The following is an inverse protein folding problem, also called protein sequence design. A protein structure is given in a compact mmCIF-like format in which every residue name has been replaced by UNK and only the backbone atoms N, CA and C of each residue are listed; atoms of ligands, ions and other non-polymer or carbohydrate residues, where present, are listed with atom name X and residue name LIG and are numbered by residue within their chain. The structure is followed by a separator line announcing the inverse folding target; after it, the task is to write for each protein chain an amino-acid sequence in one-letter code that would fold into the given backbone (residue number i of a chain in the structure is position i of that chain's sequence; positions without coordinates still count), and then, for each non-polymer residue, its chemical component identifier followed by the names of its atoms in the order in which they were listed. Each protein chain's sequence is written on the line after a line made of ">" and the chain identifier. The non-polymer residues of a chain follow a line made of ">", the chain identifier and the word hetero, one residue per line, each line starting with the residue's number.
data_IF_924090702771
#
_entry.id   IF_924090702771
#
_cell.length_a   1.000
_cell.length_b   1.000
_cell.length_c   1.000
_cell.angle_alpha   90.00
_cell.angle_beta   90.00
_cell.angle_gamma   90.00
#
_symmetry.space_group_name_H-M   'P 1'
#
loop_
_entity.id
_entity.type
_entity.pdbx_description
1 polymer ?
#
# COMPACT_ATOMS: atom_id res chain seq x y z
N UNK A 1 48.85 40.88 13.18
CA UNK A 1 47.83 40.06 12.38
C UNK A 1 48.23 38.49 12.14
N UNK A 2 47.56 37.91 12.95
CA UNK A 2 47.88 36.62 12.96
C UNK A 2 46.54 35.69 13.74
N UNK A 3 45.59 36.63 13.75
CA UNK A 3 44.39 35.73 14.56
C UNK A 3 43.32 35.43 13.61
N UNK A 4 43.12 36.20 12.73
CA UNK A 4 42.10 36.00 11.29
C UNK A 4 41.85 34.65 10.51
N UNK A 5 43.09 33.94 10.16
CA UNK A 5 43.27 32.87 9.72
C UNK A 5 42.12 31.64 10.03
N UNK A 6 42.38 31.25 11.50
CA UNK A 6 41.76 29.99 11.91
C UNK A 6 40.15 30.44 11.44
N UNK A 7 39.42 31.60 11.93
CA UNK A 7 38.26 31.62 11.75
C UNK A 7 37.80 31.70 10.90
N UNK A 8 38.42 32.31 9.27
CA UNK A 8 37.56 31.57 7.55
C UNK A 8 37.45 30.02 7.98
N UNK A 9 38.79 29.65 8.25
CA UNK A 9 38.53 28.49 8.02
C UNK A 9 37.07 27.57 8.65
N UNK A 10 36.98 27.78 9.75
CA UNK A 10 36.01 27.12 10.33
C UNK A 10 34.85 27.48 9.91
N UNK A 11 34.95 28.70 9.38
CA UNK A 11 33.05 29.43 8.79
C UNK A 11 33.02 28.66 7.44
N UNK A 12 34.17 28.49 7.32
CA UNK A 12 34.26 27.56 5.55
C UNK A 12 33.66 25.99 5.84
N UNK A 13 34.17 25.74 6.69
CA UNK A 13 33.96 24.11 7.34
C UNK A 13 31.98 23.86 7.29
N UNK A 14 32.12 24.66 8.41
CA UNK A 14 30.56 24.69 8.56
C UNK A 14 29.33 24.96 7.94
N UNK A 15 29.89 25.91 6.36
CA UNK A 15 29.03 25.78 5.38
C UNK A 15 29.41 24.49 4.40
N UNK A 16 30.01 23.80 4.50
CA UNK A 16 30.36 22.10 3.61
C UNK A 16 29.16 21.04 4.25
N UNK A 17 28.91 21.26 5.61
CA UNK A 17 28.08 20.07 6.27
C UNK A 17 26.38 20.51 5.83
N UNK A 18 26.03 21.16 5.37
CA UNK A 18 24.81 21.52 4.75
C UNK A 18 24.13 20.80 3.45
N UNK A 19 25.13 19.46 3.68
CA UNK A 19 24.46 18.66 2.13
C UNK A 19 23.51 18.04 2.93
N UNK A 20 22.47 19.06 2.01
CA UNK A 20 20.78 18.13 2.14
C UNK A 20 20.86 17.29 1.70
N UNK A 21 20.34 16.33 2.47
CA UNK A 21 19.66 15.04 2.37
C UNK A 21 18.36 15.09 1.54
N UNK A 22 18.67 15.68 0.37
CA UNK A 22 17.70 15.45 -0.28
C UNK A 22 16.58 14.06 -0.67
N UNK A 23 15.71 13.92 0.67
CA UNK A 23 14.84 12.81 0.54
C UNK A 23 14.26 12.51 -0.64
N UNK A 24 14.96 11.59 -1.47
CA UNK A 24 14.13 11.07 -2.51
C UNK A 24 12.65 10.61 -2.39
N UNK A 25 11.87 11.23 -2.79
CA UNK A 25 10.84 10.69 -2.58
C UNK A 25 10.39 9.23 -3.67
N UNK A 26 9.76 8.35 -2.78
CA UNK A 26 9.88 6.91 -3.55
C UNK A 26 8.86 6.94 -4.54
N UNK A 27 8.47 6.54 -5.51
CA UNK A 27 7.64 6.01 -6.54
C UNK A 27 6.73 5.03 -6.00
N UNK A 28 5.24 4.62 -5.75
CA UNK A 28 4.38 3.73 -5.23
C UNK A 28 3.40 3.38 -6.26
N UNK A 29 3.55 2.18 -6.39
CA UNK A 29 2.51 1.22 -7.44
C UNK A 29 1.54 0.55 -6.81
N UNK A 30 0.32 0.64 -6.71
CA UNK A 30 -0.84 0.31 -6.17
C UNK A 30 -1.15 -1.10 -7.28
N UNK A 31 -0.81 -2.45 -6.91
CA UNK A 31 -1.86 -3.66 -7.92
C UNK A 31 -3.10 -4.12 -7.06
N UNK A 32 -3.77 -3.44 -7.75
CA UNK A 32 -4.85 -3.74 -6.61
C UNK A 32 -5.59 -5.21 -7.98
N UNK A 33 -5.90 -5.93 -7.30
CA UNK A 33 -6.63 -7.26 -8.34
C UNK A 33 -8.06 -7.85 -7.49
N UNK A 34 -8.38 -7.68 -8.49
CA UNK A 34 -10.17 -8.28 -7.77
C UNK A 34 -10.55 -9.11 -8.09
N UNK A 35 -11.20 -9.83 -7.55
CA UNK A 35 -11.53 -11.59 -7.18
C UNK A 35 -10.53 -12.54 -7.45
N UNK A 36 -9.28 -12.10 -6.21
CA UNK A 36 -8.42 -12.91 -6.08
C UNK A 36 -8.24 -13.38 -4.78
N UNK A 37 -8.30 -14.42 -4.00
CA UNK A 37 -8.48 -14.93 -2.83
C UNK A 37 -7.07 -14.84 -2.32
N UNK A 38 -6.98 -15.03 -0.74
CA UNK A 38 -5.44 -15.00 -0.14
C UNK A 38 -4.46 -16.22 -0.36
N UNK A 39 -5.39 -17.24 -0.35
CA UNK A 39 -4.96 -18.73 -1.09
C UNK A 39 -4.46 -18.91 -2.65
N UNK A 40 -5.26 -17.89 -3.89
CA UNK A 40 -5.23 -17.92 -4.84
C UNK A 40 -3.49 -18.04 -5.85
N UNK A 41 -2.53 -17.78 -5.47
CA UNK A 41 -1.66 -17.69 -5.61
C UNK A 41 -0.71 -18.65 -5.51
N UNK A 42 1.17 -19.19 -5.89
CA UNK A 42 1.56 -20.17 -5.65
C UNK A 42 2.11 -19.28 -4.14
N UNK A 43 2.04 -17.98 -4.04
CA UNK A 43 2.90 -17.26 -2.98
C UNK A 43 2.13 -18.34 -1.63
N UNK A 44 2.92 -19.11 -0.66
CA UNK A 44 2.68 -19.08 0.49
C UNK A 44 2.71 -17.98 1.53
N UNK A 45 1.30 -17.93 1.83
CA UNK A 45 0.88 -16.78 2.82
C UNK A 45 1.02 -16.80 4.00
N UNK A 46 1.03 -17.98 5.10
CA UNK A 46 1.47 -18.59 6.01
C UNK A 46 2.77 -19.54 6.30
N UNK A 47 3.69 -19.44 7.08
CA UNK A 47 4.97 -20.27 7.13
C UNK A 47 3.98 -21.50 7.75
N UNK A 48 3.88 -23.24 7.29
CA UNK A 48 3.10 -24.14 7.81
C UNK A 48 2.29 -24.69 7.76
N UNK A 49 1.24 -23.59 7.01
CA UNK A 49 0.36 -24.06 6.10
C UNK A 49 0.17 -24.04 4.76
N UNK A 50 0.03 -25.52 4.10
CA UNK A 50 0.22 -25.78 2.89
C UNK A 50 -0.85 -25.34 2.17
N UNK A 51 -2.11 -24.82 2.92
CA UNK A 51 -3.58 -24.73 2.32
C UNK A 51 -3.22 -23.38 2.10
N UNK A 52 -2.54 -22.16 2.22
CA UNK A 52 -2.05 -20.99 2.07
C UNK A 52 -1.31 -20.28 0.64
N UNK A 53 -1.56 -21.06 0.31
CA UNK A 53 -0.68 -21.27 -1.68
C UNK A 53 -1.79 -22.28 -2.14
N UNK A 54 -1.88 -21.82 -3.56
CA UNK A 54 -2.37 -22.81 -4.72
C UNK A 54 -1.59 -23.51 -5.21
N UNK A 55 -1.98 -24.82 -4.81
CA UNK A 55 -1.23 -25.79 -5.81
C UNK A 55 -2.09 -26.21 -7.52
N UNK A 56 -2.68 -25.53 -7.90
CA UNK A 56 -3.08 -25.21 -9.31
C UNK A 56 -2.47 -23.87 -10.04
N UNK A 57 -2.55 -22.85 -8.95
CA UNK A 57 -2.00 -21.69 -10.11
C UNK A 57 -0.68 -21.23 -9.78
N UNK A 58 -0.19 -21.06 -11.08
CA UNK A 58 1.32 -20.66 -11.48
C UNK A 58 1.65 -18.98 -11.30
N UNK A 59 2.33 -18.87 -10.49
CA UNK A 59 2.09 -17.14 -10.45
C UNK A 59 3.85 -16.97 -9.84
N UNK A 60 4.90 -17.39 -10.37
CA UNK A 60 6.57 -17.18 -10.24
C UNK A 60 6.77 -15.60 -10.56
N UNK A 61 5.98 -14.69 -10.94
CA UNK A 61 6.56 -13.24 -11.03
C UNK A 61 6.28 -12.82 -9.07
N UNK A 62 5.10 -13.06 -9.05
CA UNK A 62 4.67 -12.77 -7.46
C UNK A 62 5.81 -13.48 -6.58
N UNK A 63 5.65 -14.98 -6.60
CA UNK A 63 6.57 -15.63 -5.50
C UNK A 63 8.12 -15.04 -6.06
N UNK A 64 8.67 -14.16 -6.76
CA UNK A 64 10.09 -13.33 -6.98
C UNK A 64 9.70 -12.12 -6.22
N UNK A 65 8.56 -11.52 -6.25
CA UNK A 65 8.51 -10.69 -5.48
C UNK A 65 8.28 -10.74 -4.07
N UNK A 66 7.54 -11.62 -3.63
CA UNK A 66 7.01 -11.86 -2.64
C UNK A 66 8.58 -12.61 -2.33
N UNK A 67 9.48 -12.76 -2.18
CA UNK A 67 10.59 -13.19 -1.81
C UNK A 67 11.14 -11.79 -1.53
N UNK A 68 11.68 -10.92 -2.55
CA UNK A 68 12.44 -9.55 -2.32
C UNK A 68 11.43 -8.21 -1.27
N UNK A 69 10.33 -8.62 -0.90
CA UNK A 69 9.35 -7.70 -0.48
C UNK A 69 9.05 -8.50 1.00
N UNK A 70 8.27 -8.17 1.48
CA UNK A 70 7.29 -8.48 2.78
C UNK A 70 5.90 -9.01 2.22
N UNK A 71 5.56 -10.26 3.01
CA UNK A 71 4.03 -10.65 3.34
C UNK A 71 3.03 -10.25 4.23
N UNK A 72 2.09 -10.27 3.95
CA UNK A 72 1.42 -9.62 5.22
C UNK A 72 0.02 -10.98 5.19
N UNK A 73 0.15 -11.76 5.84
CA UNK A 73 -0.86 -12.87 5.94
C UNK A 73 -1.83 -12.48 6.59
N UNK A 74 -2.17 -11.87 7.55
CA UNK A 74 -3.03 -10.63 8.47
C UNK A 74 -3.72 -9.57 7.76
N UNK A 75 -3.54 -9.37 6.51
CA UNK A 75 -4.34 -8.26 6.14
C UNK A 75 -5.69 -8.31 5.20
N UNK A 76 -6.27 -7.68 5.45
CA UNK A 76 -7.73 -7.72 5.18
C UNK A 76 -8.75 -6.70 4.24
N UNK A 77 -9.05 -7.28 2.71
CA UNK A 77 -9.76 -5.88 2.74
C UNK A 77 -10.76 -5.18 3.16
N UNK A 78 -11.03 -4.10 3.20
CA UNK A 78 -11.97 -3.21 3.96
C UNK A 78 -13.61 -3.95 3.92
N UNK A 79 -14.10 -4.24 2.45
CA UNK A 79 -15.26 -5.34 2.22
C UNK A 79 -14.99 -6.29 1.68
N UNK A 80 -15.78 -7.47 1.79
CA UNK A 80 -15.94 -8.17 1.12
C UNK A 80 -16.58 -8.45 -0.59
N UNK A 81 -17.00 -7.01 -0.54
CA UNK A 81 -17.67 -7.16 -2.28
C UNK A 81 -16.57 -5.73 -2.78
N UNK A 82 -16.42 -5.86 -4.50
CA UNK A 82 -15.75 -4.86 -5.06
C UNK A 82 -15.81 -3.37 -4.73
N UNK A 83 -17.18 -2.82 -4.84
CA UNK A 83 -17.36 -1.73 -4.94
C UNK A 83 -16.89 -0.64 -3.72
N UNK A 84 -17.41 -1.13 -2.48
CA UNK A 84 -17.28 -0.63 -1.94
C UNK A 84 -15.73 -0.79 -1.06
N UNK A 85 -15.09 -1.97 -1.48
CA UNK A 85 -13.56 -2.34 -1.18
C UNK A 85 -12.77 -1.42 -1.75
N UNK A 86 -13.07 -0.88 -3.43
CA UNK A 86 -12.81 -0.07 -4.29
C UNK A 86 -12.69 1.21 -3.79
N UNK A 87 -14.13 1.62 -3.09
CA UNK A 87 -13.96 3.10 -2.95
C UNK A 87 -12.94 3.38 -1.64
N UNK A 88 -13.07 2.51 -0.98
CA UNK A 88 -12.44 2.79 0.77
C UNK A 88 -10.77 2.74 0.10
N UNK A 89 -10.39 2.21 -0.93
CA UNK A 89 -9.14 2.31 -1.20
C UNK A 89 -8.55 3.81 -2.21
N UNK A 90 -9.66 4.12 -2.85
CA UNK A 90 -9.46 5.26 -3.56
C UNK A 90 -9.86 6.79 -2.82
N UNK A 91 -10.82 6.58 -1.54
CA UNK A 91 -10.53 7.60 -1.02
C UNK A 91 -10.08 8.09 0.76
N UNK A 92 -9.72 6.56 0.74
CA UNK A 92 -8.91 6.17 2.19
C UNK A 92 -10.09 6.47 3.12
N UNK A 93 -10.91 5.83 3.48
CA UNK A 93 -11.69 5.83 4.61
C UNK A 93 -12.37 4.50 3.89
N UNK A 94 -13.32 3.83 5.09
CA UNK A 94 -13.87 2.84 5.46
C UNK A 94 -15.27 2.74 4.73
N UNK A 95 -15.73 1.78 4.12
CA UNK A 95 -17.39 2.00 3.89
C UNK A 95 -18.37 2.29 4.49
N UNK A 96 -18.33 1.91 6.08
CA UNK A 96 -19.51 3.08 6.81
C UNK A 96 -19.25 4.32 6.90
N UNK A 97 -18.15 5.04 6.85
CA UNK A 97 -17.55 6.26 6.56
C UNK A 97 -18.11 6.91 5.03
N UNK A 98 -18.02 5.90 4.24
CA UNK A 98 -18.53 6.50 2.81
C UNK A 98 -19.94 5.93 2.96
N UNK A 99 -20.45 5.52 3.74
CA UNK A 99 -22.23 5.21 3.50
C UNK A 99 -22.35 4.44 2.25
N UNK A 100 -20.96 3.40 2.19
CA UNK A 100 -21.34 2.53 1.03
C UNK A 100 -20.70 1.03 1.24
N UNK A 101 -21.57 0.72 1.70
CA UNK A 101 -21.50 -1.00 2.05
C UNK A 101 -21.58 -1.97 1.21
N UNK A 102 -22.18 -2.18 -0.07
CA UNK A 102 -23.03 -2.86 -0.69
C UNK A 102 -22.98 -2.37 -2.44
N UNK A 103 -22.84 -3.18 -3.30
CA UNK A 103 -22.37 -3.26 -4.58
C UNK A 103 -23.18 -2.09 -5.61
N UNK A 104 -24.46 -2.18 -4.90
CA UNK A 104 -25.40 -1.06 -5.52
C UNK A 104 -25.33 -0.13 -4.60
N UNK A 105 -25.86 1.16 -4.93
CA UNK A 105 -26.52 2.34 -4.04
C UNK A 105 -27.69 1.74 -3.30
N UNK A 106 -28.01 1.05 -2.22
CA UNK A 106 -29.47 0.96 -1.54
C UNK A 106 -30.14 2.41 -1.08
N UNK A 107 -29.44 2.99 -1.45
CA UNK A 107 -30.40 4.46 -1.09
C UNK A 107 -30.73 5.43 -2.11
N UNK A 108 -30.20 5.08 -3.15
CA UNK A 108 -30.55 5.38 -4.43
C UNK A 108 -31.47 4.88 -5.40
N UNK A 109 -31.46 3.05 -5.16
CA UNK A 109 -32.67 2.40 -5.22
C UNK A 109 -33.75 2.63 -4.47
N UNK A 110 -33.69 3.14 -2.80
CA UNK A 110 -34.80 3.33 -2.65
C UNK A 110 -35.34 4.82 -2.66
N UNK A 111 -34.71 5.96 -2.91
CA UNK A 111 -34.79 6.96 -3.77
C UNK A 111 -35.54 6.94 -5.28
N UNK A 112 -35.29 5.89 -5.75
CA UNK A 112 -36.04 5.56 -6.59
C UNK A 112 -37.61 4.85 -6.70
N UNK A 113 -37.66 4.03 -5.81
CA UNK A 113 -38.78 3.80 -5.37
C UNK A 113 -39.93 4.62 -4.86
N UNK A 114 -39.39 5.85 -4.25
CA UNK A 114 -40.21 6.72 -3.14
C UNK A 114 -40.80 7.22 -4.61
N UNK A 115 -41.71 7.00 -5.09
CA UNK A 115 -43.25 7.92 -5.75
C UNK A 115 -43.81 8.97 -4.98
#
# INVERSE_FOLDING_TARGET
>A
MRTLVPFVFATVATCISLSTWATERPNFIIIYVDDLGWADTAVRMMDGDPESASDFHQTPNLEALAQRGMKFSCAYAPSPTCTPSRKSIQFGKTPGRLKYTFVHDVLALERKLKW
#
